data_IF_920187598617
#
_entry.id   IF_920187598617
#
_cell.length_a   1.000
_cell.length_b   1.000
_cell.length_c   1.000
_cell.angle_alpha   90.00
_cell.angle_beta   90.00
_cell.angle_gamma   90.00
#
_symmetry.space_group_name_H-M   'P 1'
#
loop_
_entity.id
_entity.type
_entity.pdbx_description
1 polymer ?
#
# COMPACT_ATOMS: atom_id res chain seq x y z
N UNK A 1 -23.59 -34.65 -27.57
CA UNK A 1 -23.36 -34.25 -26.26
C UNK A 1 -24.26 -34.42 -25.32
N UNK A 2 -24.47 -35.30 -24.14
CA UNK A 2 -25.85 -35.24 -23.38
C UNK A 2 -25.41 -34.46 -22.68
N UNK A 3 -27.17 -33.57 -22.37
CA UNK A 3 -27.44 -32.54 -21.69
C UNK A 3 -26.52 -32.42 -20.27
N UNK A 4 -26.84 -33.27 -19.71
CA UNK A 4 -25.71 -33.46 -18.29
C UNK A 4 -24.50 -33.58 -18.73
N UNK A 5 -24.02 -33.92 -19.54
CA UNK A 5 -22.29 -33.81 -20.06
C UNK A 5 -22.18 -31.97 -20.18
N UNK A 6 -23.03 -31.28 -20.84
CA UNK A 6 -22.75 -29.84 -20.62
C UNK A 6 -23.29 -29.57 -19.79
N UNK A 7 -23.95 -29.58 -18.70
CA UNK A 7 -23.73 -29.13 -17.16
C UNK A 7 -22.73 -29.19 -16.66
N UNK A 8 -22.36 -30.47 -16.37
CA UNK A 8 -21.51 -30.75 -15.25
C UNK A 8 -19.77 -29.75 -15.94
N UNK A 9 -19.83 -29.48 -17.45
CA UNK A 9 -18.46 -28.95 -17.84
C UNK A 9 -18.89 -27.10 -17.66
N UNK A 10 -20.51 -26.63 -17.67
CA UNK A 10 -20.97 -25.49 -17.21
C UNK A 10 -20.30 -25.38 -16.10
N UNK A 11 -20.23 -26.05 -15.13
CA UNK A 11 -20.21 -26.31 -13.62
C UNK A 11 -18.80 -26.28 -12.68
N UNK A 12 -18.00 -27.23 -14.21
CA UNK A 12 -16.63 -26.61 -13.87
C UNK A 12 -15.55 -25.62 -14.29
N UNK A 13 -16.76 -25.09 -15.22
CA UNK A 13 -15.96 -23.76 -15.76
C UNK A 13 -16.19 -22.89 -14.56
N UNK A 14 -17.46 -22.58 -14.33
CA UNK A 14 -17.69 -21.27 -13.12
C UNK A 14 -17.15 -21.99 -11.59
N UNK A 15 -17.01 -22.82 -11.60
CA UNK A 15 -15.98 -23.49 -9.99
C UNK A 15 -14.79 -23.50 -9.43
N UNK A 16 -13.91 -23.49 -11.25
CA UNK A 16 -12.27 -23.54 -11.68
C UNK A 16 -11.60 -22.81 -12.24
N UNK A 17 -12.21 -22.30 -13.64
CA UNK A 17 -12.03 -21.37 -14.58
C UNK A 17 -11.96 -19.93 -14.15
N UNK A 18 -13.23 -19.78 -13.63
CA UNK A 18 -14.01 -18.28 -12.98
C UNK A 18 -13.13 -17.29 -12.30
N UNK A 19 -12.64 -18.44 -10.56
CA UNK A 19 -11.64 -17.82 -9.95
C UNK A 19 -10.81 -17.25 -10.08
N UNK A 20 -10.06 -18.42 -11.05
CA UNK A 20 -8.92 -17.94 -11.45
C UNK A 20 -8.03 -16.96 -12.48
N UNK A 21 -9.17 -16.52 -13.14
CA UNK A 21 -9.58 -15.40 -13.67
C UNK A 21 -9.36 -14.04 -13.39
N UNK A 22 -10.29 -13.93 -12.07
CA UNK A 22 -10.51 -12.88 -11.05
C UNK A 22 -9.41 -12.46 -10.30
N UNK A 23 -8.28 -13.42 -10.35
CA UNK A 23 -6.96 -13.42 -9.48
C UNK A 23 -5.59 -13.17 -10.44
N UNK A 24 -6.15 -12.80 -12.03
CA UNK A 24 -5.05 -12.62 -13.07
C UNK A 24 -4.89 -10.69 -13.30
N UNK A 25 -6.30 -10.50 -12.28
CA UNK A 25 -5.93 -8.71 -12.50
C UNK A 25 -5.02 -8.25 -11.38
N UNK A 26 -3.55 -8.45 -11.71
CA UNK A 26 -2.81 -7.46 -11.30
C UNK A 26 -3.37 -5.82 -11.53
N UNK A 27 -3.83 -5.06 -11.42
CA UNK A 27 -3.98 -4.22 -11.95
C UNK A 27 -2.87 -3.37 -11.17
N UNK A 28 -1.75 -3.19 -11.64
CA UNK A 28 0.00 -2.50 -11.44
C UNK A 28 -1.28 -1.15 -10.92
N UNK A 29 -0.84 -0.69 -9.89
CA UNK A 29 -1.34 0.42 -9.31
C UNK A 29 -0.45 1.38 -10.08
N UNK A 30 -0.15 2.04 -11.19
CA UNK A 30 1.14 2.61 -11.98
C UNK A 30 0.90 3.82 -11.98
N UNK A 31 0.67 4.66 -10.43
CA UNK A 31 1.02 5.82 -10.48
C UNK A 31 2.40 6.38 -10.49
N UNK A 32 2.40 7.03 -11.41
CA UNK A 32 4.41 7.49 -10.98
C UNK A 32 4.70 8.32 -9.61
N UNK A 33 3.81 9.12 -8.81
CA UNK A 33 4.03 8.96 -7.60
C UNK A 33 2.60 10.12 -6.94
N UNK A 34 3.12 9.71 -5.96
CA UNK A 34 1.50 10.16 -4.62
C UNK A 34 2.03 11.46 -4.55
N UNK A 35 0.94 12.51 -4.34
CA UNK A 35 1.34 13.95 -3.64
C UNK A 35 0.32 13.95 -2.23
N UNK A 36 1.09 13.90 -1.15
CA UNK A 36 0.02 13.75 0.17
C UNK A 36 0.41 15.39 0.72
N UNK A 37 -0.93 15.49 1.05
CA UNK A 37 -1.33 16.47 1.72
C UNK A 37 -1.72 16.76 3.22
N UNK A 38 -1.25 16.87 4.27
CA UNK A 38 -1.97 17.07 5.36
C UNK A 38 -0.71 17.83 6.67
N UNK A 39 -0.97 17.18 7.42
CA UNK A 39 -0.67 17.72 8.49
C UNK A 39 0.56 16.82 9.10
N UNK A 40 0.64 16.81 10.59
CA UNK A 40 2.07 15.63 11.14
C UNK A 40 1.61 14.42 10.99
N UNK A 41 0.59 13.38 11.08
CA UNK A 41 0.16 12.34 10.53
C UNK A 41 0.13 11.45 9.20
N UNK A 42 0.88 12.62 8.51
CA UNK A 42 1.27 11.85 7.33
C UNK A 42 2.44 12.89 6.59
N UNK A 43 3.15 14.18 7.39
CA UNK A 43 4.56 13.98 7.03
C UNK A 43 5.39 13.04 7.27
N UNK A 44 6.16 13.32 5.97
CA UNK A 44 7.35 12.39 6.31
C UNK A 44 8.76 13.20 6.66
N UNK A 45 8.82 14.18 6.79
CA UNK A 45 9.99 14.95 6.62
C UNK A 45 9.99 16.57 6.35
N UNK A 46 8.99 16.66 5.97
CA UNK A 46 8.24 18.32 5.51
C UNK A 46 8.86 19.32 6.46
N UNK A 47 7.92 18.56 8.08
CA UNK A 47 8.41 19.86 8.69
C UNK A 47 9.96 19.76 9.52
N UNK A 48 10.38 18.70 9.15
CA UNK A 48 11.89 18.56 9.59
C UNK A 48 12.74 19.76 8.90
N UNK A 49 12.11 19.35 7.22
CA UNK A 49 13.04 20.31 6.37
C UNK A 49 12.76 21.27 6.67
N UNK A 50 11.93 22.11 6.90
CA UNK A 50 11.48 23.90 6.90
C UNK A 50 12.26 24.12 8.44
N UNK A 51 11.97 23.45 9.41
CA UNK A 51 11.67 23.44 11.02
C UNK A 51 13.00 22.47 11.70
N UNK A 52 13.30 23.28 12.78
CA UNK A 52 14.48 22.13 13.98
C UNK A 52 13.53 20.94 14.27
N UNK A 53 14.11 19.63 14.34
CA UNK A 53 13.67 18.09 14.16
C UNK A 53 12.76 18.34 15.73
N UNK A 54 11.93 17.64 15.61
CA UNK A 54 11.12 16.99 16.62
C UNK A 54 11.66 15.88 17.53
N UNK A 55 12.41 16.23 18.51
CA UNK A 55 13.18 15.79 19.61
C UNK A 55 12.95 14.22 19.67
N UNK A 56 13.65 13.34 20.37
CA UNK A 56 13.01 12.00 20.42
C UNK A 56 12.23 12.07 21.68
N UNK A 57 11.58 10.64 21.23
CA UNK A 57 11.47 9.38 20.68
C UNK A 57 11.41 9.35 19.83
N UNK A 58 10.91 9.91 18.37
CA UNK A 58 10.14 9.57 17.18
C UNK A 58 10.42 8.59 16.36
N UNK A 59 10.55 7.85 16.32
CA UNK A 59 11.27 6.53 15.26
C UNK A 59 11.93 5.51 15.74
N UNK A 60 11.90 5.43 16.87
CA UNK A 60 12.70 4.00 17.68
C UNK A 60 12.05 2.67 17.04
N UNK A 61 10.67 2.71 17.27
CA UNK A 61 10.23 1.04 17.24
C UNK A 61 10.15 0.73 15.51
N UNK A 62 10.44 1.69 14.67
CA UNK A 62 10.62 0.78 13.19
C UNK A 62 12.11 1.48 12.48
N UNK A 63 12.45 2.68 12.57
CA UNK A 63 13.63 3.17 12.15
C UNK A 63 15.18 3.22 13.20
N UNK A 64 14.74 3.26 14.14
CA UNK A 64 15.59 2.66 15.32
C UNK A 64 16.30 3.90 15.69
N UNK A 65 15.63 4.98 15.27
CA UNK A 65 16.73 6.48 15.14
C UNK A 65 15.53 7.35 14.97
N UNK A 66 16.02 8.61 15.46
CA UNK A 66 14.91 10.15 14.93
C UNK A 66 14.68 10.19 13.61
N UNK A 67 13.32 9.85 12.90
CA UNK A 67 13.47 9.77 11.74
C UNK A 67 12.88 11.40 11.12
N UNK A 68 12.49 12.35 11.87
CA UNK A 68 11.96 13.58 11.67
C UNK A 68 10.43 13.72 11.73
N UNK A 69 9.85 12.67 11.93
CA UNK A 69 8.37 12.23 12.06
C UNK A 69 8.14 12.03 12.93
N UNK A 70 6.70 12.99 13.31
CA UNK A 70 5.46 12.91 14.66
C UNK A 70 5.15 11.01 14.90
N UNK A 71 6.05 10.33 14.39
CA UNK A 71 5.93 8.95 14.83
C UNK A 71 6.80 8.21 14.88
N UNK A 72 6.70 7.00 15.90
CA UNK A 72 7.75 6.26 16.61
C UNK A 72 7.73 5.02 15.41
N UNK A 73 7.39 5.20 14.38
CA UNK A 73 7.21 4.01 13.22
C UNK A 73 6.87 4.57 11.52
N UNK A 74 6.19 3.66 11.20
CA UNK A 74 5.55 3.96 9.83
C UNK A 74 4.58 5.00 9.86
N UNK A 75 3.93 5.92 9.03
CA UNK A 75 2.82 6.37 8.78
C UNK A 75 1.58 5.73 7.93
N UNK A 76 0.28 6.07 7.89
CA UNK A 76 -0.32 5.61 7.13
C UNK A 76 -0.04 5.56 5.28
N UNK A 77 1.03 6.54 5.17
CA UNK A 77 1.40 6.72 3.77
C UNK A 77 2.07 6.01 3.83
N UNK A 78 3.36 5.34 4.49
CA UNK A 78 4.43 4.49 4.09
C UNK A 78 3.11 2.88 3.66
N UNK A 79 2.52 2.45 4.31
CA UNK A 79 1.58 1.08 3.92
C UNK A 79 0.93 1.91 2.20
N UNK A 80 0.91 2.90 1.73
CA UNK A 80 -0.10 3.30 1.09
C UNK A 80 0.95 3.21 -0.79
N UNK A 81 2.09 3.71 0.10
CA UNK A 81 3.09 3.74 -1.22
C UNK A 81 4.42 3.04 -1.26
N UNK A 82 4.72 1.90 -2.30
CA UNK A 82 5.68 1.14 -2.24
C UNK A 82 7.21 1.26 -2.26
N UNK A 83 7.44 2.18 -1.37
CA UNK A 83 8.80 2.80 -0.65
C UNK A 83 9.44 4.11 -1.97
N UNK A 84 8.61 4.71 -2.23
CA UNK A 84 9.39 5.97 -2.73
C UNK A 84 8.01 7.57 -2.33
N UNK A 85 8.49 8.02 -1.53
CA UNK A 85 8.31 8.97 -1.03
C UNK A 85 8.97 10.32 -1.67
N UNK A 86 8.58 11.20 -2.48
CA UNK A 86 9.51 11.90 -3.23
C UNK A 86 9.12 13.31 -2.16
N UNK A 87 9.94 14.27 -1.08
CA UNK A 87 9.76 15.39 -0.95
C UNK A 87 10.14 16.58 -1.33
#
# INVERSE_FOLDING_TARGET
MSSKTFMNMLLFIFTFVLPCLVGLSNGECDFEAIFNFGDSNSDTGGFYAAFPAETGPYGMTYFNKPAGRASDGRLVIDFIGNSTIYI
#
